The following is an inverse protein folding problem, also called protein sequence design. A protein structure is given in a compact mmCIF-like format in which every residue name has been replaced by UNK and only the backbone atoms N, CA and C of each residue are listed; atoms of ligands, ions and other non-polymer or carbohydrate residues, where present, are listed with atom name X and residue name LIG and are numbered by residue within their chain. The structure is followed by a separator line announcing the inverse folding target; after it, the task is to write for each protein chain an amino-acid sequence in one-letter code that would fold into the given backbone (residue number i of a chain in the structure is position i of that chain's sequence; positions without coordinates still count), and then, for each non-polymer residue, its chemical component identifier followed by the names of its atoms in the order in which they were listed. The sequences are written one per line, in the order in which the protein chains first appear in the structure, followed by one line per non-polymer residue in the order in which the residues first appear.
data_IF_499053942366
#
_entry.id   IF_499053942366
#
_cell.length_a   1.000
_cell.length_b   1.000
_cell.length_c   1.000
_cell.angle_alpha   90.00
_cell.angle_beta   90.00
_cell.angle_gamma   90.00
#
_symmetry.space_group_name_H-M   'P 1'
#
loop_
_entity.id
_entity.type
_entity.pdbx_description
1 polymer ?
#
# COMPACT_ATOMS: atom_id res chain seq x y z
N UNK A 1 -47.80 -0.12 1.59
CA UNK A 1 -46.46 -0.25 2.49
C UNK A 1 -45.34 -0.53 2.39
N UNK A 2 -44.02 0.49 1.20
CA UNK A 2 -43.22 -0.22 0.59
C UNK A 2 -42.37 -0.15 1.68
N UNK A 3 -41.77 -1.47 1.93
CA UNK A 3 -40.50 -2.25 2.39
C UNK A 3 -39.16 -1.80 1.91
N UNK A 4 -38.87 -0.47 3.04
CA UNK A 4 -37.48 0.10 2.21
C UNK A 4 -36.48 -0.76 3.01
N UNK A 5 -36.00 -1.87 2.50
CA UNK A 5 -34.77 -3.06 2.16
C UNK A 5 -33.60 -1.54 2.45
N UNK A 6 -32.58 -1.48 3.20
CA UNK A 6 -31.58 -0.71 3.88
C UNK A 6 -30.52 -1.51 3.81
N UNK A 7 -30.44 -1.55 2.13
CA UNK A 7 -28.85 -1.80 1.39
C UNK A 7 -27.73 -1.06 2.15
N UNK A 8 -26.88 -2.11 3.38
CA UNK A 8 -26.00 -1.51 3.67
C UNK A 8 -24.72 -1.92 3.03
N UNK A 9 -24.21 -0.86 2.53
CA UNK A 9 -22.87 -0.44 1.96
C UNK A 9 -22.29 -1.48 2.07
N UNK A 10 -21.71 -2.61 1.25
CA UNK A 10 -20.19 -3.68 1.47
C UNK A 10 -19.48 -2.94 1.20
N UNK A 11 -18.76 -1.92 2.66
CA UNK A 11 -17.27 -1.64 2.68
C UNK A 11 -16.68 -2.47 1.85
N UNK A 12 -15.29 -2.61 0.29
CA UNK A 12 -14.55 -3.01 0.15
C UNK A 12 -13.15 -2.91 1.24
N UNK A 13 -13.55 -2.72 2.22
CA UNK A 13 -12.54 -2.38 3.66
C UNK A 13 -12.07 -3.63 4.08
N UNK A 14 -11.30 -4.46 3.46
CA UNK A 14 -10.25 -5.41 4.03
C UNK A 14 -10.15 -4.66 5.45
N UNK A 15 -10.98 -5.20 6.00
CA UNK A 15 -10.37 -5.05 7.98
C UNK A 15 -9.21 -6.18 8.31
N UNK A 16 -8.23 -5.84 8.54
CA UNK A 16 -7.07 -7.40 8.53
C UNK A 16 -7.15 -7.39 9.73
N UNK A 17 -7.95 -8.40 10.48
CA UNK A 17 -7.87 -8.13 11.68
C UNK A 17 -6.09 -9.16 11.86
N UNK A 18 -5.48 -8.76 12.52
CA UNK A 18 -3.87 -9.68 12.79
C UNK A 18 -4.56 -11.31 13.62
N UNK A 19 -4.48 -12.03 12.81
CA UNK A 19 -4.23 -13.54 13.56
C UNK A 19 -2.93 -13.73 13.81
N UNK A 20 -2.40 -13.83 14.55
CA UNK A 20 -1.11 -14.53 14.62
C UNK A 20 -0.89 -15.88 14.40
N UNK A 21 -0.33 -15.78 13.59
CA UNK A 21 0.67 -17.28 13.10
C UNK A 21 0.02 -17.90 11.83
N UNK A 22 -0.18 -17.49 10.87
CA UNK A 22 0.01 -18.08 9.58
C UNK A 22 0.94 -17.17 8.48
N UNK A 23 2.32 -18.26 8.90
CA UNK A 23 2.83 -18.08 7.68
C UNK A 23 2.52 -17.64 6.06
N UNK A 24 2.46 -17.09 5.32
CA UNK A 24 1.93 -16.58 4.20
C UNK A 24 2.63 -17.01 3.44
N UNK A 25 3.06 -18.52 3.27
CA UNK A 25 4.19 -19.17 1.64
C UNK A 25 3.05 -17.93 0.93
N UNK A 26 3.87 -16.92 0.07
CA UNK A 26 3.59 -16.40 -1.12
C UNK A 26 4.06 -17.60 -2.33
N UNK A 27 2.55 -18.17 -3.08
CA UNK A 27 3.14 -18.72 -4.09
C UNK A 27 3.59 -17.82 -5.38
N UNK A 28 4.66 -17.56 -5.69
CA UNK A 28 5.22 -16.85 -6.62
C UNK A 28 4.34 -16.66 -7.81
N UNK A 29 3.36 -17.46 -8.28
CA UNK A 29 2.68 -17.49 -9.42
C UNK A 29 1.50 -17.01 -9.61
N UNK A 30 0.68 -16.61 -8.39
CA UNK A 30 -0.33 -16.16 -8.53
C UNK A 30 -0.24 -14.23 -9.12
N UNK A 31 -1.10 -14.39 -10.08
CA UNK A 31 -1.16 -12.65 -10.60
C UNK A 31 -2.68 -12.43 -10.86
N UNK A 32 -2.93 -11.01 -11.25
CA UNK A 32 -3.78 -10.49 -11.42
C UNK A 32 -3.66 -10.43 -12.99
N UNK A 33 -4.73 -11.12 -13.69
CA UNK A 33 -5.49 -11.19 -15.14
C UNK A 33 -6.02 -9.10 -15.29
N UNK A 34 -4.17 -8.69 -16.66
CA UNK A 34 -5.06 -6.78 -16.77
C UNK A 34 -5.37 -7.07 -17.85
N UNK A 35 -6.39 -6.65 -18.68
CA UNK A 35 -6.67 -6.17 -19.92
C UNK A 35 -7.09 -4.27 -19.84
N UNK A 36 -6.39 -3.91 -20.32
CA UNK A 36 -6.45 -2.29 -20.77
C UNK A 36 -7.08 -2.52 -21.83
N UNK A 37 -8.56 -1.78 -21.40
CA UNK A 37 -10.04 -1.05 -21.91
C UNK A 37 -9.76 0.32 -22.76
N UNK A 38 -9.47 1.23 -22.19
CA UNK A 38 -8.55 2.42 -22.33
C UNK A 38 -7.38 2.36 -21.99
N UNK A 39 -6.70 3.50 -22.18
CA UNK A 39 -5.24 3.70 -22.23
C UNK A 39 -5.40 5.34 -21.32
N UNK A 40 -5.38 5.99 -20.25
CA UNK A 40 -5.46 7.05 -19.96
C UNK A 40 -4.21 7.86 -20.06
N UNK A 41 -3.98 9.03 -20.38
CA UNK A 41 -3.16 10.19 -20.76
C UNK A 41 -2.23 11.40 -19.26
N UNK A 42 -3.68 10.87 -18.33
CA UNK A 42 -3.15 11.99 -17.40
C UNK A 42 -2.16 11.19 -16.33
N UNK A 43 -2.34 11.65 -14.83
CA UNK A 43 -1.16 11.27 -13.61
C UNK A 43 -1.34 9.67 -13.92
N UNK A 44 -0.07 8.90 -13.37
CA UNK A 44 0.02 7.76 -13.36
C UNK A 44 -0.04 7.53 -11.63
N UNK A 45 -1.06 6.15 -11.21
CA UNK A 45 -0.63 5.79 -9.93
C UNK A 45 0.07 5.16 -9.55
N UNK A 46 0.84 5.71 -8.75
CA UNK A 46 1.87 5.12 -8.30
C UNK A 46 1.44 4.41 -6.80
N UNK A 47 2.46 3.66 -5.77
CA UNK A 47 2.40 2.90 -4.56
C UNK A 47 2.51 4.41 -3.55
N UNK A 48 1.83 4.15 -2.95
CA UNK A 48 1.41 5.43 -1.86
C UNK A 48 0.30 6.18 -2.27
N UNK A 49 0.00 6.92 -3.95
CA UNK A 49 -0.48 7.47 -4.28
C UNK A 49 -1.83 7.27 -3.79
N UNK A 50 -3.29 8.64 -3.68
CA UNK A 50 -4.41 8.32 -3.17
C UNK A 50 -4.68 8.19 -4.43
N UNK A 51 -5.99 7.42 -5.10
CA UNK A 51 -6.81 7.64 -6.24
C UNK A 51 -8.07 7.39 -6.05
N UNK A 52 -8.64 7.84 -6.56
CA UNK A 52 -10.38 7.85 -7.38
C UNK A 52 -11.02 6.91 -8.26
N UNK A 53 -11.78 6.49 -8.01
CA UNK A 53 -12.10 5.41 -8.62
C UNK A 53 -13.39 5.18 -9.43
N UNK A 54 -13.90 4.60 -10.33
CA UNK A 54 -14.99 3.52 -10.74
C UNK A 54 -15.11 3.07 -10.74
N UNK A 55 -15.86 1.76 -10.31
CA UNK A 55 -15.67 0.61 -10.64
C UNK A 55 -17.01 -0.64 -10.35
N UNK A 56 -17.16 -1.35 -11.30
CA UNK A 56 -17.91 -2.61 -11.15
C UNK A 56 -17.71 -3.86 -11.20
N UNK A 57 -17.83 -4.69 -10.30
CA UNK A 57 -17.39 -5.90 -9.84
C UNK A 57 -18.25 -7.40 -9.87
N UNK A 58 -18.12 -7.89 -10.37
CA UNK A 58 -18.83 -9.55 -10.98
C UNK A 58 -18.04 -10.40 -10.52
N UNK A 59 -19.02 -11.50 -10.23
CA UNK A 59 -18.65 -12.92 -10.47
C UNK A 59 -18.37 -13.30 -12.04
N UNK A 60 -17.17 -14.33 -12.01
CA UNK A 60 -16.54 -14.98 -13.05
C UNK A 60 -18.08 -15.62 -14.14
N UNK A 61 -19.07 -16.07 -13.37
CA UNK A 61 -20.51 -15.92 -14.19
C UNK A 61 -21.16 -15.24 -14.37
N UNK A 62 -20.78 -13.56 -13.94
CA UNK A 62 -21.55 -12.84 -14.65
C UNK A 62 -22.53 -11.89 -13.82
N UNK A 63 -22.62 -12.73 -12.53
CA UNK A 63 -23.82 -11.51 -11.39
C UNK A 63 -22.52 -10.75 -11.42
N UNK A 64 -23.23 -9.76 -11.08
CA UNK A 64 -22.82 -8.44 -10.51
C UNK A 64 -23.18 -8.20 -9.08
N UNK A 65 -21.99 -7.88 -8.10
CA UNK A 65 -22.27 -7.89 -6.46
C UNK A 65 -21.62 -6.74 -6.35
N UNK A 66 -21.13 -5.52 -6.71
CA UNK A 66 -20.81 -4.20 -6.25
C UNK A 66 -20.21 -3.31 -7.64
N UNK A 67 -21.67 -2.10 -7.28
CA UNK A 67 -20.65 -1.10 -8.27
C UNK A 67 -20.87 0.50 -7.71
N UNK A 68 -19.76 1.24 -7.88
CA UNK A 68 -19.54 2.51 -7.54
C UNK A 68 -20.57 3.29 -8.48
N UNK A 69 -20.37 3.13 -9.50
CA UNK A 69 -21.46 3.42 -10.72
C UNK A 69 -22.67 3.94 -10.63
N UNK A 70 -23.35 2.48 -9.91
CA UNK A 70 -24.73 2.17 -9.75
C UNK A 70 -25.15 3.35 -8.74
N UNK A 71 -24.05 3.52 -7.61
CA UNK A 71 -24.09 4.07 -6.43
C UNK A 71 -24.25 5.76 -6.70
N UNK A 72 -23.37 6.03 -8.35
CA UNK A 72 -23.19 7.40 -8.33
C UNK A 72 -21.92 8.07 -7.37
N UNK A 73 -21.62 7.42 -6.68
CA UNK A 73 -20.32 7.68 -5.95
C UNK A 73 -18.97 6.85 -6.31
N UNK A 74 -18.19 7.66 -6.43
CA UNK A 74 -16.37 7.29 -6.63
C UNK A 74 -15.61 6.61 -5.59
N UNK A 75 -15.15 5.69 -5.62
CA UNK A 75 -14.14 5.19 -4.05
C UNK A 75 -13.02 6.07 -4.38
N UNK A 76 -12.31 6.21 -3.00
CA UNK A 76 -10.78 6.44 -2.49
C UNK A 76 -10.36 5.56 -1.96
N UNK A 77 -9.33 5.16 -2.13
CA UNK A 77 -8.24 4.71 -1.35
C UNK A 77 -6.72 5.14 -1.74
N UNK A 78 -6.14 4.78 -1.03
CA UNK A 78 -4.61 4.73 -0.76
C UNK A 78 -3.76 3.58 -1.34
N UNK A 79 -3.34 3.76 -2.54
CA UNK A 79 -2.83 2.36 -3.17
C UNK A 79 -1.58 1.77 -2.64
N UNK A 80 -1.41 0.50 -2.77
CA UNK A 80 -0.49 -0.80 -2.31
C UNK A 80 0.22 -0.51 -0.68
N UNK A 81 -1.18 -0.01 0.20
CA UNK A 81 -1.42 0.25 1.67
C UNK A 81 -1.79 -1.26 2.58
N UNK A 82 -2.57 -1.53 1.67
CA UNK A 82 -3.73 -2.53 2.11
C UNK A 82 -4.98 -2.44 2.60
N UNK A 83 -5.60 -0.98 1.94
CA UNK A 83 -7.10 -0.93 2.07
C UNK A 83 -7.79 -1.47 1.44
N UNK A 84 -7.43 -2.26 0.38
CA UNK A 84 -8.29 -3.14 -0.36
C UNK A 84 -7.39 -4.45 -0.97
N UNK A 85 -8.43 -5.26 -1.35
CA UNK A 85 -7.89 -6.56 -1.48
C UNK A 85 -6.54 -6.43 -2.64
N UNK A 86 -5.30 -7.36 -2.17
CA UNK A 86 -4.38 -7.49 -3.28
C UNK A 86 -4.83 -7.42 -4.38
N UNK A 87 -5.51 -8.00 -5.22
CA UNK A 87 -5.87 -7.63 -6.40
C UNK A 87 -5.20 -6.23 -7.04
N UNK A 88 -6.86 -5.34 -6.34
CA UNK A 88 -7.20 -4.12 -6.29
C UNK A 88 -5.35 -2.93 -6.41
N UNK A 89 -4.56 -3.60 -5.41
CA UNK A 89 -3.24 -2.52 -5.28
C UNK A 89 -2.80 -2.90 -6.36
N UNK A 90 -2.04 -4.52 -6.43
CA UNK A 90 -1.68 -4.33 -7.82
C UNK A 90 -2.34 -4.21 -9.26
N UNK A 91 -3.30 -4.37 -9.31
CA UNK A 91 -4.31 -4.37 -10.55
C UNK A 91 -4.05 -2.44 -10.81
N UNK A 92 -4.14 -1.48 -10.11
CA UNK A 92 -4.59 -0.35 -10.25
C UNK A 92 -3.26 0.37 -10.25
N UNK A 93 -2.22 -0.20 -9.98
CA UNK A 93 -0.65 -0.02 -9.53
C UNK A 93 -0.55 0.16 -11.64
N UNK A 94 0.11 1.52 -11.92
CA UNK A 94 0.65 1.95 -12.82
C UNK A 94 -0.71 2.56 -14.04
N UNK A 95 -1.93 2.50 -13.84
CA UNK A 95 -2.79 3.13 -14.65
C UNK A 95 -2.35 4.88 -14.40
N UNK A 96 -2.99 5.15 -15.62
CA UNK A 96 -3.03 6.61 -15.65
C UNK A 96 -4.45 7.20 -15.47
N UNK A 97 -4.80 8.59 -15.07
CA UNK A 97 -5.92 9.17 -15.23
C UNK A 97 -6.90 8.91 -16.22
N UNK A 98 -7.94 8.70 -16.60
CA UNK A 98 -8.51 8.73 -17.85
C UNK A 98 -8.57 7.15 -17.77
N UNK A 99 -8.35 6.62 -17.70
CA UNK A 99 -7.93 5.30 -18.21
C UNK A 99 -8.94 3.96 -17.52
N UNK A 100 -9.28 3.08 -18.22
CA UNK A 100 -10.03 1.89 -17.69
C UNK A 100 -9.66 0.66 -18.04
N UNK A 101 -9.32 -0.27 -16.92
CA UNK A 101 -8.77 -1.55 -16.77
C UNK A 101 -10.03 -3.03 -16.52
N UNK A 102 -10.03 -3.79 -17.06
CA UNK A 102 -10.34 -4.91 -16.55
C UNK A 102 -9.59 -5.67 -16.11
N UNK A 103 -9.74 -6.35 -14.60
CA UNK A 103 -9.03 -7.41 -14.01
C UNK A 103 -9.99 -8.74 -13.43
N UNK A 104 -8.84 -9.52 -13.84
CA UNK A 104 -9.45 -11.19 -13.30
C UNK A 104 -8.81 -11.49 -12.44
N UNK A 105 -8.93 -11.13 -10.92
CA UNK A 105 -8.60 -11.26 -9.45
C UNK A 105 -8.45 -13.12 -9.23
N UNK A 106 -7.58 -13.62 -8.84
CA UNK A 106 -7.98 -15.44 -8.09
C UNK A 106 -8.09 -14.64 -6.88
N UNK A 107 -8.76 -16.21 -6.19
CA UNK A 107 -8.86 -15.90 -4.86
C UNK A 107 -8.23 -15.61 -3.65
N UNK A 108 -7.23 -15.84 -4.10
CA UNK A 108 -5.80 -15.48 -3.20
C UNK A 108 -5.44 -13.87 -3.25
N UNK A 109 -5.77 -13.48 -3.89
CA UNK A 109 -5.65 -11.47 -4.34
C UNK A 109 -7.25 -11.43 -3.96
N UNK A 110 -8.23 -11.68 -3.36
CA UNK A 110 -9.65 -11.32 -3.40
C UNK A 110 -9.72 -11.59 -1.53
N UNK A 111 -10.60 -12.57 -1.62
CA UNK A 111 -11.59 -12.76 -0.22
C UNK A 111 -11.36 -14.06 0.03
N UNK A 112 -10.18 -15.07 -0.69
CA UNK A 112 -10.15 -16.38 -0.42
C UNK A 112 -10.85 -17.22 0.08
N UNK A 113 -10.73 -18.39 0.78
CA UNK A 113 -11.56 -18.99 1.18
C UNK A 113 -13.00 -18.92 2.22
N UNK A 114 -12.61 -17.35 2.56
CA UNK A 114 -14.04 -16.80 3.47
C UNK A 114 -15.05 -16.33 2.62
N UNK A 115 -14.78 -15.95 1.70
CA UNK A 115 -15.60 -15.18 0.73
C UNK A 115 -15.86 -13.59 0.99
N UNK A 116 -17.03 -13.12 1.01
CA UNK A 116 -17.56 -11.85 2.02
C UNK A 116 -18.74 -11.79 1.37
N UNK A 117 -19.33 -11.28 2.17
CA UNK A 117 -20.46 -10.70 2.90
C UNK A 117 -22.09 -11.15 2.18
N UNK A 118 -22.09 -12.83 2.14
CA UNK A 118 -23.02 -13.51 1.31
C UNK A 118 -23.15 -13.51 0.14
N UNK A 119 -22.40 -12.48 -0.63
CA UNK A 119 -22.74 -12.36 -2.12
C UNK A 119 -21.43 -12.59 -2.81
N UNK A 120 -20.14 -12.50 -2.50
CA UNK A 120 -18.87 -13.43 -2.78
C UNK A 120 -18.99 -14.53 -2.71
N UNK A 121 -19.06 -15.49 -3.14
CA UNK A 121 -18.76 -17.36 -2.53
C UNK A 121 -17.12 -17.40 -1.70
N UNK A 122 -16.93 -18.60 -0.98
CA UNK A 122 -15.63 -19.20 -1.11
C UNK A 122 -15.21 -19.34 -2.56
N UNK A 123 -13.57 -18.95 -2.26
CA UNK A 123 -12.65 -19.58 -3.27
C UNK A 123 -13.37 -18.49 -4.80
N UNK A 124 -13.94 -17.65 -4.74
CA UNK A 124 -14.46 -17.15 -6.23
C UNK A 124 -13.25 -15.91 -6.53
N UNK A 125 -13.17 -16.74 -7.51
CA UNK A 125 -12.50 -15.27 -8.79
C UNK A 125 -13.58 -14.48 -9.51
N UNK A 126 -12.60 -12.96 -8.96
CA UNK A 126 -13.78 -11.86 -9.22
C UNK A 126 -13.11 -11.30 -10.40
N UNK A 127 -14.17 -10.20 -11.05
CA UNK A 127 -13.81 -9.72 -12.89
C UNK A 127 -14.48 -8.30 -11.98
N UNK A 128 -13.26 -7.57 -12.06
CA UNK A 128 -13.66 -5.64 -12.38
C UNK A 128 -13.31 -4.83 -13.30
N UNK A 129 -13.96 -4.17 -13.81
CA UNK A 129 -13.73 -2.91 -14.65
C UNK A 129 -13.73 -2.17 -13.44
N UNK A 130 -12.33 -1.25 -13.76
CA UNK A 130 -11.89 0.40 -13.10
C UNK A 130 -11.99 1.48 -13.72
N UNK A 131 -12.31 2.16 -13.90
CA UNK A 131 -11.55 3.37 -14.28
C UNK A 131 -11.20 4.54 -13.17
N UNK A 132 -10.19 4.94 -13.59
CA UNK A 132 -9.21 6.01 -12.86
C UNK A 132 -9.52 7.30 -13.17
N UNK A 133 -10.21 7.61 -11.83
CA UNK A 133 -10.30 9.45 -12.53
C UNK A 133 -9.72 10.39 -11.80
N UNK A 134 -9.06 9.96 -10.69
CA UNK A 134 -7.46 10.80 -10.16
C UNK A 134 -6.73 10.74 -9.68
N UNK A 135 -5.24 10.57 -9.54
CA UNK A 135 -5.00 10.30 -8.45
C UNK A 135 -3.91 11.99 -7.65
N UNK A 136 -3.32 11.55 -6.39
CA UNK A 136 -3.08 12.36 -5.86
C UNK A 136 -2.02 11.99 -5.23
N UNK A 137 -0.54 12.08 -5.67
CA UNK A 137 0.90 11.56 -5.80
C UNK A 137 1.28 12.18 -4.24
N UNK A 138 1.73 11.02 -3.53
CA UNK A 138 2.86 11.86 -2.18
C UNK A 138 4.10 12.39 -2.38
N UNK A 139 3.91 13.82 -1.55
CA UNK A 139 4.72 15.04 -2.18
C UNK A 139 6.21 14.47 -1.41
N UNK A 140 6.41 13.24 -0.88
CA UNK A 140 7.50 12.84 -0.50
C UNK A 140 8.04 11.72 -1.47
N UNK A 141 9.54 11.17 -1.54
CA UNK A 141 9.65 10.17 -2.98
C UNK A 141 9.84 8.57 -2.37
N UNK A 142 9.45 8.40 -3.32
CA UNK A 142 9.37 6.48 -3.30
C UNK A 142 10.72 6.24 -3.65
N UNK A 143 11.56 5.41 -3.09
CA UNK A 143 12.83 4.88 -3.70
C UNK A 143 12.85 3.02 -4.03
N UNK A 144 13.10 2.83 -5.20
CA UNK A 144 13.64 1.23 -4.78
C UNK A 144 14.99 1.24 -4.72
N UNK A 145 15.72 -0.34 -4.78
CA UNK A 145 16.45 -0.38 -3.89
C UNK A 145 17.86 0.19 -4.54
N UNK A 146 17.80 0.45 -6.12
CA UNK A 146 19.03 1.11 -6.82
C UNK A 146 18.99 2.57 -6.48
N UNK A 147 17.40 3.09 -6.28
CA UNK A 147 18.02 4.55 -6.06
C UNK A 147 18.31 4.38 -4.19
N UNK A 148 17.72 3.90 -3.97
CA UNK A 148 18.24 3.61 -2.69
C UNK A 148 19.77 3.64 -1.90
N UNK A 149 20.26 2.74 -2.85
CA UNK A 149 22.16 2.34 -2.77
C UNK A 149 22.65 3.51 -3.49
N UNK A 150 22.15 4.18 -4.65
CA UNK A 150 22.68 5.38 -4.95
C UNK A 150 22.43 6.73 -3.67
N UNK A 151 21.62 6.81 -2.88
CA UNK A 151 21.09 8.30 -1.77
C UNK A 151 22.04 7.40 -0.71
N UNK A 152 22.13 6.17 -0.08
CA UNK A 152 22.95 6.03 0.79
C UNK A 152 24.37 5.87 0.87
N UNK A 153 25.37 6.16 -0.98
CA UNK A 153 26.74 6.45 -1.37
C UNK A 153 27.06 7.65 -1.18
N UNK A 154 25.72 8.63 -1.25
CA UNK A 154 26.02 9.82 -1.44
C UNK A 154 25.56 10.39 0.41
N UNK A 155 25.90 9.41 1.23
CA UNK A 155 25.76 10.04 2.68
C UNK A 155 24.05 10.20 3.19
N UNK A 156 23.30 10.07 2.02
CA UNK A 156 21.97 10.20 2.86
C UNK A 156 21.38 9.37 4.04
N UNK A 157 21.25 10.14 5.15
CA UNK A 157 20.88 10.01 6.51
C UNK A 157 19.85 8.15 6.52
N UNK A 158 19.81 7.48 6.91
CA UNK A 158 18.49 6.31 6.86
C UNK A 158 18.41 6.03 8.22
N UNK A 159 16.91 6.16 8.17
CA UNK A 159 15.88 5.97 9.74
C UNK A 159 15.05 4.31 9.61
N UNK A 160 15.36 3.69 10.10
CA UNK A 160 14.55 2.66 10.26
C UNK A 160 13.90 2.70 11.29
N UNK A 161 12.66 2.70 11.22
CA UNK A 161 11.17 3.03 12.05
C UNK A 161 10.96 1.99 12.57
N UNK A 162 11.44 0.16 12.43
CA UNK A 162 10.69 -0.56 13.04
C UNK A 162 11.06 -0.51 14.30
N UNK A 163 10.15 -1.98 15.22
CA UNK A 163 10.68 -1.77 16.56
C UNK A 163 12.00 -3.02 16.67
N UNK A 164 12.49 -2.94 18.06
CA UNK A 164 13.35 -3.60 18.00
C UNK A 164 13.89 -5.16 18.06
N UNK A 165 12.84 -5.69 18.18
CA UNK A 165 12.37 -7.01 17.86
C UNK A 165 12.59 -7.62 16.28
N UNK A 166 12.06 -6.49 15.53
CA UNK A 166 11.94 -6.75 14.25
C UNK A 166 13.29 -6.34 13.97
N UNK A 167 14.66 -5.56 14.12
CA UNK A 167 15.67 -5.06 13.68
C UNK A 167 16.12 -6.70 14.17
N UNK A 168 16.81 -7.34 15.64
CA UNK A 168 16.53 -8.22 16.00
C UNK A 168 16.85 -9.54 15.57
N UNK A 169 15.17 -9.45 14.42
CA UNK A 169 14.85 -10.77 13.69
C UNK A 169 15.99 -11.04 11.94
N UNK A 170 15.79 -9.78 11.56
CA UNK A 170 16.32 -9.45 10.19
C UNK A 170 17.32 -8.63 10.27
N UNK A 171 18.56 -8.25 11.00
CA UNK A 171 18.84 -7.09 10.85
C UNK A 171 18.37 -5.77 10.31
N UNK A 172 19.24 -5.06 9.89
CA UNK A 172 19.34 -3.62 9.41
C UNK A 172 19.85 -3.32 8.18
N UNK A 173 19.84 -1.88 7.52
CA UNK A 173 20.61 -2.06 6.28
C UNK A 173 22.06 -0.97 7.18
N UNK A 174 23.30 -1.55 6.65
CA UNK A 174 24.48 -0.68 7.83
C UNK A 174 24.17 0.73 7.39
N UNK A 175 24.61 1.81 8.02
CA UNK A 175 24.83 3.11 8.75
C UNK A 175 22.93 3.32 8.89
N UNK A 176 22.14 2.37 8.88
CA UNK A 176 20.91 2.93 9.73
C UNK A 176 20.67 3.19 11.28
N UNK A 177 19.82 4.49 11.27
CA UNK A 177 19.84 5.09 12.53
C UNK A 177 18.66 4.22 13.11
N UNK A 178 18.35 3.66 14.13
CA UNK A 178 17.47 2.68 14.96
C UNK A 178 16.48 3.67 15.18
N UNK A 179 14.90 3.99 15.36
CA UNK A 179 14.56 4.69 15.78
C UNK A 179 12.88 4.58 15.64
N UNK A 180 12.50 3.86 16.90
CA UNK A 180 11.18 3.02 16.38
C UNK A 180 9.44 4.47 16.40
N UNK A 181 9.05 4.15 15.72
CA UNK A 181 8.23 5.38 15.14
C UNK A 181 6.36 4.76 15.70
N UNK A 182 6.32 3.20 15.86
CA UNK A 182 5.30 3.12 15.97
C UNK A 182 5.12 1.66 16.80
N UNK A 183 4.77 1.81 18.24
CA UNK A 183 4.77 0.46 19.63
C UNK A 183 3.92 -0.50 18.78
N UNK A 184 4.15 -2.03 19.88
CA UNK A 184 3.59 -2.83 18.93
C UNK A 184 2.13 -2.85 18.83
N UNK A 185 1.68 -1.74 19.79
CA UNK A 185 0.07 -1.76 19.57
C UNK A 185 -0.73 -0.80 18.16
N UNK A 186 0.56 -0.53 17.27
CA UNK A 186 0.15 0.29 16.28
C UNK A 186 0.42 1.55 16.87
N UNK A 187 1.00 2.56 17.64
CA UNK A 187 0.16 3.43 18.35
C UNK A 187 1.57 4.35 18.00
N UNK A 188 1.78 5.41 17.83
CA UNK A 188 2.38 6.54 17.74
C UNK A 188 3.33 6.99 18.36
N UNK A 189 4.89 6.80 18.73
CA UNK A 189 5.74 7.12 19.64
C UNK A 189 6.06 8.69 20.00
N UNK A 190 5.45 8.82 21.45
CA UNK A 190 5.82 10.04 21.19
C UNK A 190 7.13 10.64 21.17
N UNK A 191 8.05 10.11 21.38
CA UNK A 191 9.73 10.81 21.45
C UNK A 191 10.22 10.73 20.11
N UNK A 192 9.32 9.55 18.94
CA UNK A 192 9.97 9.92 17.60
C UNK A 192 10.55 11.48 17.35
N UNK A 193 9.65 12.17 17.25
CA UNK A 193 10.08 13.31 16.36
C UNK A 193 11.14 14.23 17.18
N UNK A 194 11.22 14.02 18.18
CA UNK A 194 12.56 14.68 18.84
C UNK A 194 13.67 13.99 18.62
N UNK A 195 13.76 12.47 18.37
CA UNK A 195 14.91 11.77 18.18
C UNK A 195 14.89 11.75 16.75
N UNK A 196 14.15 12.32 16.06
CA UNK A 196 13.90 12.27 14.18
C UNK A 196 14.82 13.62 14.04
N UNK A 197 14.56 14.33 15.03
CA UNK A 197 15.33 16.27 14.61
C UNK A 197 16.76 16.26 15.04
N UNK A 198 17.03 15.07 16.27
CA UNK A 198 18.52 15.20 16.69
C UNK A 198 19.25 14.73 15.38
N UNK A 199 18.93 13.74 14.62
CA UNK A 199 19.38 13.06 13.59
C UNK A 199 19.42 14.04 12.31
N UNK A 200 18.29 13.98 11.85
CA UNK A 200 18.53 14.99 10.62
C UNK A 200 17.42 16.13 11.04
N UNK A 201 18.27 17.79 10.17
CA UNK A 201 17.34 18.56 10.72
C UNK A 201 15.96 18.59 9.14
N UNK A 202 15.53 19.53 9.05
CA UNK A 202 14.12 19.82 8.29
C UNK A 202 15.29 20.00 6.61
N UNK A 203 15.84 20.95 6.23
CA UNK A 203 16.35 20.83 5.24
C UNK A 203 17.40 19.71 4.44
N UNK A 204 17.30 18.67 5.34
CA UNK A 204 18.60 17.40 5.20
C UNK A 204 17.46 16.38 4.79
N UNK A 205 18.06 15.84 3.21
CA UNK A 205 17.79 14.68 2.69
C UNK A 205 17.71 13.66 4.26
N UNK A 206 16.51 12.88 4.08
CA UNK A 206 16.20 11.67 4.85
C UNK A 206 15.57 10.67 4.58
N UNK A 207 16.16 9.81 4.72
CA UNK A 207 15.39 8.15 4.35
C UNK A 207 14.81 7.41 5.01
N UNK A 208 13.83 7.05 5.33
CA UNK A 208 13.06 6.43 6.15
C UNK A 208 13.03 4.77 5.55
N UNK A 209 13.17 3.74 6.26
CA UNK A 209 12.48 2.38 5.86
C UNK A 209 11.24 1.96 7.21
N UNK A 210 10.67 0.94 7.01
CA UNK A 210 10.04 0.08 7.97
C UNK A 210 10.19 -1.67 7.38
N UNK A 211 8.98 -2.42 7.29
CA UNK A 211 9.34 -3.58 7.12
C UNK A 211 9.17 -3.70 5.62
N UNK A 212 8.01 -3.16 4.99
CA UNK A 212 6.89 -2.52 3.96
C UNK A 212 6.77 -2.12 3.08
N UNK A 213 7.31 -0.42 3.82
CA UNK A 213 7.15 0.85 3.15
C UNK A 213 6.50 1.28 3.64
N UNK A 214 5.33 0.90 3.97
CA UNK A 214 3.77 1.48 4.48
C UNK A 214 3.71 2.26 6.24
N UNK A 215 4.49 1.71 6.66
CA UNK A 215 4.63 2.69 8.30
C UNK A 215 5.60 3.84 7.73
N UNK A 216 6.70 3.56 6.98
CA UNK A 216 7.50 4.55 6.76
C UNK A 216 6.55 5.40 5.92
N UNK A 217 6.14 5.31 4.85
CA UNK A 217 5.17 5.81 4.04
C UNK A 217 4.21 7.03 4.89
N UNK A 218 3.74 6.54 5.83
CA UNK A 218 2.22 7.84 7.01
C UNK A 218 3.89 8.83 7.65
N UNK A 219 4.99 8.36 8.02
CA UNK A 219 5.63 9.15 8.32
C UNK A 219 6.40 9.76 7.59
N UNK A 220 6.76 9.44 6.38
CA UNK A 220 7.30 10.58 4.93
C UNK A 220 5.87 11.80 5.06
N UNK A 221 4.70 11.66 4.95
CA UNK A 221 3.34 12.24 4.79
C UNK A 221 3.45 13.23 6.08
N UNK A 222 3.83 12.92 7.33
CA UNK A 222 3.72 13.58 8.11
C UNK A 222 4.98 14.45 8.04
N UNK A 223 5.98 14.11 7.83
CA UNK A 223 7.09 15.08 7.61
C UNK A 223 7.13 16.24 7.15
N UNK A 224 6.47 15.35 5.27
CA UNK A 224 6.44 16.74 4.47
C UNK A 224 5.48 17.84 4.63
N UNK A 225 3.71 16.92 5.45
CA UNK A 225 2.87 18.04 5.42
C UNK A 225 2.75 18.87 6.68
N UNK A 226 3.51 17.94 8.30
CA UNK A 226 3.15 19.34 8.91
C UNK A 226 4.56 19.36 9.53
N UNK A 227 5.42 19.01 9.53
CA UNK A 227 6.78 19.07 10.26
C UNK A 227 7.98 20.05 8.92
N UNK A 228 7.93 20.19 8.05
CA UNK A 228 8.74 21.11 7.46
C UNK A 228 9.47 20.50 6.32
N UNK A 229 9.64 18.92 6.46
CA UNK A 229 10.90 18.56 5.93
C UNK A 229 10.61 18.46 4.10
N UNK A 230 11.51 18.73 3.63
CA UNK A 230 11.37 18.88 2.00
C UNK A 230 11.98 17.65 1.29
N UNK A 231 12.73 17.22 2.01
CA UNK A 231 13.43 16.02 0.85
C UNK A 231 13.41 14.59 1.82
N UNK A 232 12.17 14.08 1.78
CA UNK A 232 11.92 13.03 2.53
C UNK A 232 11.81 11.79 1.21
N UNK A 233 12.86 10.62 1.70
CA UNK A 233 12.69 9.52 0.72
C UNK A 233 11.62 8.19 1.32
N UNK A 234 11.10 7.78 0.94
CA UNK A 234 10.14 6.39 1.59
C UNK A 234 10.96 5.29 0.63
N UNK A 235 11.35 4.20 1.46
CA UNK A 235 12.02 2.76 1.02
C UNK A 235 10.39 2.10 0.93
N UNK A 236 10.05 2.54 -0.76
CA UNK A 236 8.65 1.82 -0.95
C UNK A 236 8.09 0.51 -0.75
N UNK A 237 8.95 -0.87 -0.80
CA UNK A 237 8.65 -2.14 -0.47
C UNK A 237 9.61 -2.48 0.80
N UNK A 238 10.35 -1.64 1.29
CA UNK A 238 10.96 -1.85 2.94
C UNK A 238 12.18 -2.62 3.18
N UNK A 239 12.29 -3.12 4.32
CA UNK A 239 13.54 -3.87 3.81
C UNK A 239 13.00 -5.62 3.88
N UNK A 240 12.32 -6.03 3.70
CA UNK A 240 11.36 -7.63 2.83
C UNK A 240 11.65 -7.49 1.65
N UNK A 241 11.69 -6.45 0.47
CA UNK A 241 12.30 -6.31 -0.56
C UNK A 241 13.81 -6.27 -0.89
N UNK A 242 14.22 -5.29 0.27
CA UNK A 242 16.08 -5.41 0.36
C UNK A 242 16.73 -6.38 0.06
N UNK A 243 16.26 -7.52 1.28
CA UNK A 243 16.16 -8.86 1.48
C UNK A 243 16.11 -9.81 0.22
N UNK A 244 14.96 -9.74 -0.29
CA UNK A 244 14.66 -10.64 -1.26
C UNK A 244 15.44 -10.15 -2.06
N UNK A 245 16.12 -9.31 -2.57
CA UNK A 245 17.18 -8.91 -3.57
C UNK A 245 18.45 -9.21 -3.33
N UNK A 246 18.69 -9.96 -2.68
CA UNK A 246 20.00 -10.47 -2.17
C UNK A 246 20.92 -9.26 -1.22
N UNK A 247 19.91 -8.26 -1.03
CA UNK A 247 21.20 -6.97 -0.16
C UNK A 247 21.65 -7.53 1.04
N UNK A 248 22.77 -6.84 1.32
CA UNK A 248 23.33 -7.15 2.68
C UNK A 248 22.53 -6.51 3.99
N UNK A 249 22.43 -7.15 5.32
CA UNK A 249 21.99 -6.08 6.67
C UNK A 249 23.20 -6.65 7.69
N UNK A 250 23.15 -5.93 8.50
CA UNK A 250 23.59 -5.86 9.99
C UNK A 250 22.78 -6.39 10.76
N UNK A 251 23.44 -6.88 12.08
CA UNK A 251 22.81 -7.45 12.97
C UNK A 251 23.12 -6.79 14.30
#
# INVERSE_FOLDING_TARGET
MANKQLVRSIFIVAMVLLVPGETWSANSNVSVGKKILVEGDGERAVRHSKVLVHYTGWLINGKKFDSSVDRGKPFEFTLGIGQVIPGWDRGVENMKVGGKRELIIPPELAYGKRGAGGVIPANATLKFEITLLAVTSPKYSNVNNVTLKSLLAKGTKIIDIRRKEEWDKTGVIEGSHKLTAFDKAGKFVRSFPAGLKSFAGENEAVILICRSGNRSSTIANLLVERAGYEKVYNVAEGIVRWIKDGNSVIR
#
